data_IF_611745602305
#
_entry.id   IF_611745602305
#
_cell.length_a   1.000
_cell.length_b   1.000
_cell.length_c   1.000
_cell.angle_alpha   90.00
_cell.angle_beta   90.00
_cell.angle_gamma   90.00
#
_symmetry.space_group_name_H-M   'P 1'
#
loop_
_entity.id
_entity.type
_entity.pdbx_description
1 polymer ?
#
# COMPACT_ATOMS: atom_id res chain seq x y z
N UNK A 1 -31.21 -21.61 -7.27
CA UNK A 1 -30.74 -20.68 -6.67
C UNK A 1 -29.11 -20.38 -5.93
N UNK A 2 -28.72 -21.27 -5.11
CA UNK A 2 -27.79 -21.30 -4.51
C UNK A 2 -26.07 -21.47 -5.22
N UNK A 3 -26.27 -21.82 -6.80
CA UNK A 3 -25.14 -22.20 -7.30
C UNK A 3 -25.06 -20.42 -8.00
N UNK A 4 -25.82 -19.70 -7.98
CA UNK A 4 -26.07 -18.19 -8.51
C UNK A 4 -25.11 -17.25 -7.36
N UNK A 5 -25.37 -17.48 -5.72
CA UNK A 5 -24.75 -16.82 -4.91
C UNK A 5 -24.04 -17.33 -4.35
N UNK A 6 -23.66 -18.51 -4.78
CA UNK A 6 -21.69 -19.17 -5.01
C UNK A 6 -21.01 -18.01 -6.01
N UNK A 7 -21.38 -18.39 -6.87
CA UNK A 7 -20.71 -17.97 -8.24
C UNK A 7 -20.11 -15.76 -8.15
N UNK A 8 -21.72 -15.28 -7.47
CA UNK A 8 -21.00 -13.98 -7.18
C UNK A 8 -20.34 -13.70 -5.60
N UNK A 9 -20.41 -14.62 -4.80
CA UNK A 9 -19.38 -14.50 -3.67
C UNK A 9 -18.42 -15.35 -4.27
N UNK A 10 -17.87 -15.59 -5.06
CA UNK A 10 -16.85 -16.19 -5.31
C UNK A 10 -15.71 -14.76 -6.34
N UNK A 11 -16.77 -14.22 -7.05
CA UNK A 11 -16.60 -12.68 -8.19
C UNK A 11 -16.21 -12.09 -7.20
N UNK A 12 -16.99 -11.33 -5.90
CA UNK A 12 -16.79 -10.39 -5.10
C UNK A 12 -15.40 -10.71 -4.37
N UNK A 13 -15.31 -11.81 -3.84
CA UNK A 13 -14.08 -12.11 -3.04
C UNK A 13 -13.24 -12.26 -3.94
N UNK A 14 -12.77 -12.29 -5.60
CA UNK A 14 -11.41 -12.24 -6.07
C UNK A 14 -11.28 -10.79 -6.53
N UNK A 15 -12.62 -10.02 -7.31
CA UNK A 15 -12.49 -8.76 -7.00
C UNK A 15 -11.79 -7.71 -5.86
N UNK A 16 -12.11 -8.04 -4.75
CA UNK A 16 -11.74 -7.55 -3.41
C UNK A 16 -10.05 -8.20 -3.39
N UNK A 17 -9.72 -9.39 -3.06
CA UNK A 17 -8.59 -9.59 -3.07
C UNK A 17 -7.62 -9.03 -4.29
N UNK A 18 -7.96 -8.80 -5.82
CA UNK A 18 -6.94 -8.19 -6.99
C UNK A 18 -7.08 -6.99 -6.57
N UNK A 19 -8.27 -6.15 -6.44
CA UNK A 19 -8.24 -4.38 -5.65
C UNK A 19 -7.10 -4.11 -4.63
N UNK A 20 -7.22 -5.26 -3.36
CA UNK A 20 -6.12 -5.18 -2.25
C UNK A 20 -5.01 -5.25 -2.58
N UNK A 21 -4.51 -6.34 -3.56
CA UNK A 21 -3.10 -6.33 -3.90
C UNK A 21 -2.91 -5.19 -4.78
N UNK A 22 -3.36 -4.88 -6.29
CA UNK A 22 -3.10 -3.59 -6.73
C UNK A 22 -2.89 -2.30 -5.89
N UNK A 23 -4.14 -2.12 -4.57
CA UNK A 23 -3.86 -0.88 -4.31
C UNK A 23 -2.24 -0.98 -2.82
N UNK A 24 -2.15 -2.38 -2.57
CA UNK A 24 -0.89 -2.63 -1.83
C UNK A 24 0.35 -2.47 -2.66
N UNK A 25 0.34 -2.91 -3.96
CA UNK A 25 1.76 -2.08 -4.72
C UNK A 25 1.81 -1.36 -5.03
N UNK A 26 0.54 -0.34 -5.23
CA UNK A 26 1.06 1.04 -5.97
C UNK A 26 1.16 1.79 -4.59
N UNK A 27 0.38 1.68 -3.45
CA UNK A 27 1.13 2.07 -2.63
C UNK A 27 2.30 2.37 -1.95
N UNK A 28 2.61 1.14 -1.76
CA UNK A 28 4.25 0.45 -1.98
C UNK A 28 5.47 1.14 -2.81
N UNK A 29 5.24 0.87 -3.76
CA UNK A 29 5.70 1.86 -4.91
C UNK A 29 6.02 3.43 -5.09
N UNK A 30 4.86 3.92 -3.99
CA UNK A 30 4.71 5.02 -4.26
C UNK A 30 5.20 5.62 -2.65
N UNK A 31 5.75 4.89 -1.54
CA UNK A 31 6.41 4.75 -0.87
C UNK A 31 7.96 4.54 -1.42
N UNK A 32 8.19 3.71 -1.84
CA UNK A 32 10.01 3.84 -2.13
C UNK A 32 10.13 4.93 -3.01
N UNK A 33 9.34 5.38 -4.14
CA UNK A 33 9.29 6.89 -4.31
C UNK A 33 9.76 8.26 -3.78
N UNK A 34 9.00 8.28 -2.71
CA UNK A 34 8.81 9.00 -1.48
C UNK A 34 10.28 9.00 -0.79
N UNK A 35 10.45 7.93 -0.50
CA UNK A 35 12.21 7.29 -0.07
C UNK A 35 13.14 7.79 -0.62
N UNK A 36 13.28 7.58 -1.83
CA UNK A 36 14.38 7.37 -2.62
C UNK A 36 13.96 9.69 -2.57
N UNK A 37 12.94 10.30 -2.77
CA UNK A 37 13.09 11.44 -3.05
C UNK A 37 13.45 12.18 -1.83
N UNK A 38 13.24 11.69 -0.31
CA UNK A 38 13.69 12.63 0.48
C UNK A 38 14.80 12.04 0.65
N UNK A 39 16.13 10.97 0.00
CA UNK A 39 17.32 10.40 0.83
C UNK A 39 16.97 9.45 1.77
N UNK A 40 16.19 9.10 2.26
CA UNK A 40 16.19 8.84 3.35
C UNK A 40 15.99 6.78 3.15
N UNK A 41 17.08 6.42 4.13
CA UNK A 41 17.55 5.30 3.73
C UNK A 41 16.82 4.62 4.61
N UNK A 42 16.52 4.90 6.14
CA UNK A 42 15.61 3.99 6.78
C UNK A 42 14.37 3.98 6.01
N UNK A 43 13.44 4.81 5.33
CA UNK A 43 12.19 4.90 5.30
C UNK A 43 12.07 4.15 4.00
N UNK A 44 13.44 3.65 3.48
CA UNK A 44 13.68 2.81 2.24
C UNK A 44 13.77 1.05 2.57
N UNK A 45 14.39 1.13 3.78
CA UNK A 45 14.50 -0.09 4.78
C UNK A 45 13.18 -0.47 5.04
N UNK A 46 12.57 0.15 5.64
CA UNK A 46 10.86 -0.06 6.48
C UNK A 46 9.97 -0.68 5.13
N UNK A 47 10.25 -0.57 4.40
CA UNK A 47 9.27 -0.59 3.15
C UNK A 47 9.79 -1.99 2.15
N UNK A 48 11.01 -2.47 2.87
CA UNK A 48 11.58 -3.65 1.98
C UNK A 48 11.48 -5.09 3.15
N UNK A 49 11.44 -4.59 4.79
CA UNK A 49 11.06 -5.26 5.47
C UNK A 49 9.67 -5.98 5.13
N UNK A 50 9.61 -7.31 4.93
CA UNK A 50 8.16 -7.68 4.46
C UNK A 50 7.04 -7.06 5.31
N UNK A 51 6.72 -7.15 6.93
CA UNK A 51 5.68 -7.15 7.48
C UNK A 51 5.19 -5.75 7.11
N UNK A 52 6.09 -4.66 7.23
CA UNK A 52 6.81 -3.66 7.93
C UNK A 52 6.42 -2.91 5.36
N UNK A 53 6.43 -3.24 5.19
CA UNK A 53 6.22 -3.18 3.42
C UNK A 53 4.85 -3.26 3.55
N UNK A 54 3.75 -3.83 4.28
CA UNK A 54 2.62 -3.56 4.26
C UNK A 54 1.85 -1.89 4.64
N UNK A 55 2.38 -1.61 5.71
CA UNK A 55 2.28 -0.60 6.38
C UNK A 55 2.89 0.62 5.67
N UNK A 56 4.02 0.35 4.62
CA UNK A 56 4.97 1.49 3.89
C UNK A 56 3.37 1.22 2.27
N UNK A 57 3.29 0.20 2.47
CA UNK A 57 1.74 0.29 1.30
C UNK A 57 0.98 1.06 1.81
N UNK A 58 0.10 1.24 2.91
CA UNK A 58 -0.63 1.76 3.19
C UNK A 58 -0.36 3.07 3.16
N UNK A 59 0.23 3.59 3.89
CA UNK A 59 1.23 4.98 3.96
C UNK A 59 1.52 5.42 2.71
N UNK A 60 2.15 4.39 1.89
CA UNK A 60 2.21 5.63 0.52
C UNK A 60 0.84 5.45 0.18
N UNK A 61 0.10 4.44 0.14
CA UNK A 61 -0.94 5.03 -0.78
C UNK A 61 -2.05 6.02 -0.17
N UNK A 62 -1.69 5.84 0.86
CA UNK A 62 -2.10 7.64 1.60
C UNK A 62 -1.85 8.48 1.14
N UNK A 63 -0.14 8.64 1.45
CA UNK A 63 0.33 10.18 0.52
C UNK A 63 0.39 10.28 -0.80
N UNK A 64 0.08 9.39 -1.41
CA UNK A 64 -0.28 9.50 -2.98
C UNK A 64 -1.74 10.02 -3.24
N UNK A 65 -2.51 9.85 -2.17
CA UNK A 65 -4.14 10.45 -2.36
C UNK A 65 -4.16 11.63 -2.18
N UNK A 66 -3.69 12.05 -0.64
CA UNK A 66 -3.84 12.54 0.44
C UNK A 66 -2.69 13.46 0.43
N UNK A 67 -1.10 12.96 -0.13
CA UNK A 67 -0.47 13.73 0.52
C UNK A 67 0.98 13.23 1.51
N UNK A 68 1.67 13.47 1.93
CA UNK A 68 2.83 12.92 2.97
C UNK A 68 2.22 13.84 4.28
N UNK A 69 1.97 13.18 4.77
CA UNK A 69 1.34 14.01 6.39
C UNK A 69 2.64 14.23 7.15
N UNK A 70 2.75 15.30 8.12
CA UNK A 70 3.86 16.16 8.60
C UNK A 70 4.78 15.57 9.31
N UNK A 71 4.51 14.28 10.00
CA UNK A 71 4.33 13.66 10.86
C UNK A 71 5.59 12.22 10.78
N UNK A 72 5.03 11.96 9.18
CA UNK A 72 6.16 11.39 8.42
C UNK A 72 7.20 11.75 7.69
N UNK A 73 6.88 13.06 7.63
CA UNK A 73 8.00 13.79 7.14
C UNK A 73 9.22 14.43 7.99
N UNK A 74 8.64 14.62 9.62
CA UNK A 74 9.41 14.92 10.44
C UNK A 74 10.17 13.65 10.82
N UNK A 75 9.48 12.24 11.01
CA UNK A 75 10.20 11.08 10.91
C UNK A 75 11.32 10.99 9.89
N UNK A 76 11.31 10.85 8.86
CA UNK A 76 11.82 10.27 7.28
C UNK A 76 12.63 11.14 6.76
N UNK A 77 12.37 12.51 6.94
CA UNK A 77 12.81 13.43 6.06
C UNK A 77 13.50 14.70 6.25
#
# INVERSE_FOLDING_TARGET
MERIKATIAALTGSAIGIGCLLCGTVGWAYWMWMAIKLGSFAMFFVGLLGPLGVIAGILGLWSLIFGAPLWLLHLFG
#
